data_IF_146880578258
#
_entry.id   IF_146880578258
#
_cell.length_a   1.000
_cell.length_b   1.000
_cell.length_c   1.000
_cell.angle_alpha   90.00
_cell.angle_beta   90.00
_cell.angle_gamma   90.00
#
_symmetry.space_group_name_H-M   'P 1'
#
loop_
_entity.id
_entity.type
_entity.pdbx_description
1 polymer ?
#
# COMPACT_ATOMS: atom_id res chain seq x y z
N UNK A 1 1.00 -0.08 -18.42
CA UNK A 1 -0.63 0.58 -18.58
C UNK A 1 -0.02 1.65 -19.04
N UNK A 2 0.75 2.41 -17.92
CA UNK A 2 1.27 3.86 -17.94
C UNK A 2 2.70 3.75 -19.67
N UNK A 3 3.34 3.38 -19.75
CA UNK A 3 4.30 2.96 -20.81
C UNK A 3 3.78 3.02 -21.97
N UNK A 4 2.66 1.72 -22.08
CA UNK A 4 1.77 1.73 -23.36
C UNK A 4 1.46 2.78 -23.63
N UNK A 5 0.73 3.83 -22.64
CA UNK A 5 -0.49 4.51 -23.30
C UNK A 5 0.95 6.24 -23.34
N UNK A 6 1.88 6.10 -23.00
CA UNK A 6 3.18 7.19 -23.26
C UNK A 6 3.16 6.92 -24.98
N UNK A 7 3.65 5.60 -25.38
CA UNK A 7 4.13 5.10 -26.60
C UNK A 7 2.56 5.23 -27.63
N UNK A 8 1.93 5.20 -27.46
CA UNK A 8 0.61 5.46 -27.96
C UNK A 8 0.49 7.12 -28.17
N UNK A 9 0.65 8.11 -27.33
CA UNK A 9 0.49 9.13 -27.19
C UNK A 9 1.96 9.91 -28.16
N UNK A 10 2.88 9.12 -28.73
CA UNK A 10 3.79 9.27 -29.60
C UNK A 10 3.63 9.14 -30.73
N UNK A 11 2.22 8.08 -31.31
CA UNK A 11 1.52 7.57 -32.48
C UNK A 11 2.45 6.17 -32.88
N UNK A 12 3.01 5.51 -31.48
CA UNK A 12 4.57 4.57 -31.72
C UNK A 12 3.83 3.58 -31.34
N UNK A 13 2.85 2.58 -32.41
CA UNK A 13 2.72 1.34 -32.38
C UNK A 13 3.43 -0.01 -31.56
N UNK A 14 3.05 -0.03 -30.37
CA UNK A 14 3.52 -1.49 -29.19
C UNK A 14 3.96 -2.90 -30.33
N UNK A 15 4.87 -3.18 -30.36
CA UNK A 15 5.11 -4.98 -30.92
C UNK A 15 6.67 -4.77 -31.39
N UNK A 16 6.92 -6.43 -31.53
CA UNK A 16 8.09 -6.74 -32.20
C UNK A 16 8.68 -5.92 -33.14
N UNK A 17 7.70 -5.22 -34.03
CA UNK A 17 7.97 -4.33 -35.28
C UNK A 17 8.58 -3.05 -34.87
N UNK A 18 8.61 -2.17 -33.42
CA UNK A 18 9.21 -1.17 -32.90
C UNK A 18 10.54 -1.76 -33.08
N UNK A 19 11.51 -2.59 -32.38
CA UNK A 19 12.81 -3.30 -32.92
C UNK A 19 13.06 -2.76 -34.21
N UNK A 20 12.92 -2.83 -35.46
CA UNK A 20 12.85 -3.00 -37.03
C UNK A 20 12.59 -1.47 -37.70
N UNK A 21 11.60 -0.50 -36.92
CA UNK A 21 11.15 0.33 -37.65
C UNK A 21 11.67 1.52 -36.88
N UNK A 22 11.71 1.42 -35.72
CA UNK A 22 12.01 2.44 -34.73
C UNK A 22 13.32 1.90 -33.71
N UNK A 23 14.38 1.38 -34.11
CA UNK A 23 15.11 1.24 -33.60
C UNK A 23 15.75 1.96 -32.59
N UNK A 24 16.18 3.46 -33.02
CA UNK A 24 16.94 4.79 -32.19
C UNK A 24 16.03 4.77 -30.91
N UNK A 25 14.44 5.15 -30.94
CA UNK A 25 13.66 4.97 -29.79
C UNK A 25 13.58 3.59 -28.55
N UNK A 26 13.70 2.47 -29.45
CA UNK A 26 13.99 1.50 -28.24
C UNK A 26 15.35 1.42 -27.88
N UNK A 27 16.56 1.89 -28.21
CA UNK A 27 17.87 2.05 -27.63
C UNK A 27 17.91 3.15 -26.92
N UNK A 28 17.02 4.25 -27.31
CA UNK A 28 17.24 5.77 -26.51
C UNK A 28 16.41 5.11 -25.42
N UNK A 29 15.43 4.37 -25.19
CA UNK A 29 14.57 4.19 -24.03
C UNK A 29 15.19 3.14 -23.35
N UNK A 30 15.81 2.21 -23.18
CA UNK A 30 16.78 1.13 -22.83
C UNK A 30 18.07 2.24 -22.41
N UNK A 31 18.75 2.86 -22.75
CA UNK A 31 19.61 3.56 -22.57
C UNK A 31 18.92 4.66 -21.46
N UNK A 32 18.24 5.25 -21.90
CA UNK A 32 17.43 6.42 -20.33
C UNK A 32 17.06 5.51 -19.11
N UNK A 33 16.72 4.33 -19.29
CA UNK A 33 16.72 3.50 -17.96
C UNK A 33 17.41 3.49 -17.42
N UNK A 34 18.60 3.03 -18.08
CA UNK A 34 19.97 2.64 -17.55
C UNK A 34 20.37 3.86 -16.95
N UNK A 35 20.90 5.09 -17.39
CA UNK A 35 21.19 5.89 -17.16
C UNK A 35 20.26 7.04 -16.23
N UNK A 36 19.00 7.37 -16.10
CA UNK A 36 18.38 7.21 -14.99
C UNK A 36 18.35 6.60 -13.90
N UNK A 37 18.33 5.02 -13.70
CA UNK A 37 18.82 3.96 -12.88
C UNK A 37 20.34 4.83 -12.32
N UNK A 38 21.06 4.74 -12.68
CA UNK A 38 22.11 4.95 -12.34
C UNK A 38 22.18 6.86 -12.09
N UNK A 39 21.69 7.87 -12.37
CA UNK A 39 21.43 9.26 -11.66
C UNK A 39 20.27 9.13 -10.41
N UNK A 40 19.27 8.11 -10.47
CA UNK A 40 18.16 8.13 -9.27
C UNK A 40 19.55 7.32 -7.83
N UNK A 41 20.19 6.41 -8.33
CA UNK A 41 21.06 6.23 -7.21
C UNK A 41 22.00 6.98 -7.01
N UNK A 42 22.73 7.58 -7.53
CA UNK A 42 23.64 8.98 -7.22
C UNK A 42 22.91 9.61 -6.59
N UNK A 43 21.70 9.93 -6.48
CA UNK A 43 20.56 11.43 -6.18
C UNK A 43 20.54 10.42 -4.81
N UNK A 44 19.68 9.49 -4.64
CA UNK A 44 19.62 9.02 -3.33
C UNK A 44 20.33 8.87 -2.30
N UNK A 45 22.01 8.01 -2.87
CA UNK A 45 22.86 8.01 -1.25
C UNK A 45 22.75 9.34 -0.96
N UNK A 46 23.18 10.86 -1.44
CA UNK A 46 23.14 11.82 -0.78
C UNK A 46 21.84 12.06 0.32
N UNK A 47 20.59 11.60 -0.62
CA UNK A 47 19.47 12.48 -0.31
C UNK A 47 19.39 11.38 0.58
N UNK A 48 19.24 9.98 0.57
CA UNK A 48 19.13 8.98 2.20
C UNK A 48 19.57 9.86 3.69
N UNK A 49 21.01 10.71 3.45
CA UNK A 49 21.36 11.40 4.48
C UNK A 49 20.48 12.36 5.05
N UNK A 50 20.31 13.26 3.86
CA UNK A 50 19.43 14.84 4.34
C UNK A 50 18.00 13.92 4.89
N UNK A 51 17.32 13.14 4.13
CA UNK A 51 16.18 12.51 5.16
C UNK A 51 16.51 11.34 6.54
N UNK A 52 17.14 10.81 6.39
CA UNK A 52 17.50 10.23 8.13
C UNK A 52 17.60 11.62 9.17
N UNK A 53 17.79 12.96 8.40
CA UNK A 53 18.41 13.78 9.47
C UNK A 53 16.67 14.49 9.70
N UNK A 54 16.41 14.66 8.96
CA UNK A 54 15.01 14.77 9.14
C UNK A 54 14.07 14.35 9.72
N UNK A 55 14.33 12.97 10.02
CA UNK A 55 13.44 12.17 10.78
C UNK A 55 14.26 11.89 11.90
N UNK A 56 15.36 12.41 12.37
CA UNK A 56 15.84 12.86 13.84
C UNK A 56 15.31 14.12 14.59
N UNK A 57 14.55 14.88 13.91
CA UNK A 57 13.91 15.75 14.49
C UNK A 57 12.80 15.56 15.37
N UNK A 58 12.37 16.27 16.41
CA UNK A 58 12.05 15.43 17.46
C UNK A 58 10.15 15.82 17.23
N UNK A 59 9.80 14.76 17.18
CA UNK A 59 8.40 14.59 16.92
C UNK A 59 7.14 15.86 17.09
N UNK A 60 7.75 16.32 18.18
CA UNK A 60 7.49 17.78 18.10
C UNK A 60 7.42 18.69 17.79
N UNK A 61 8.46 19.20 16.78
CA UNK A 61 8.49 19.73 16.04
C UNK A 61 8.29 19.42 14.56
N UNK A 62 8.51 18.60 14.39
CA UNK A 62 8.11 17.47 13.04
C UNK A 62 6.77 17.75 12.53
N UNK A 63 6.00 17.54 13.90
CA UNK A 63 4.27 17.01 13.54
C UNK A 63 3.40 18.61 12.81
N UNK A 64 3.81 19.44 13.77
CA UNK A 64 3.52 20.77 12.97
C UNK A 64 3.81 21.19 12.10
N UNK A 65 5.10 21.08 11.44
CA UNK A 65 5.34 21.05 10.35
C UNK A 65 4.60 20.19 9.05
N UNK A 66 4.80 19.13 9.51
CA UNK A 66 3.87 18.00 8.80
C UNK A 66 2.40 18.38 8.37
N UNK A 67 1.78 18.64 9.54
CA UNK A 67 -0.29 19.24 9.50
C UNK A 67 0.40 20.51 8.47
N UNK A 68 1.04 21.39 8.52
CA UNK A 68 1.14 22.36 8.32
C UNK A 68 1.35 22.09 6.63
N UNK A 69 1.72 21.96 6.53
CA UNK A 69 2.52 20.79 4.63
C UNK A 69 1.47 20.09 4.13
N UNK A 70 0.49 19.49 4.96
CA UNK A 70 -0.62 18.38 4.68
C UNK A 70 -2.04 19.55 4.02
N UNK A 71 -2.03 20.71 4.89
CA UNK A 71 -3.26 21.49 4.89
C UNK A 71 -3.12 22.33 3.44
N UNK A 72 -1.91 22.66 3.59
CA UNK A 72 -2.03 23.43 2.09
C UNK A 72 -1.65 22.45 0.87
N UNK A 73 -0.99 21.58 1.18
CA UNK A 73 -1.54 20.73 -0.16
C UNK A 73 -3.05 20.12 -0.41
N UNK A 74 -3.02 19.60 0.51
CA UNK A 74 -5.03 19.65 0.42
C UNK A 74 -6.02 20.75 0.10
N UNK A 75 -5.60 22.03 0.67
CA UNK A 75 -6.15 23.23 -0.15
C UNK A 75 -5.67 23.63 -1.45
N UNK A 76 -4.32 23.30 -1.72
CA UNK A 76 -3.98 23.49 -2.91
C UNK A 76 -4.37 22.80 -3.95
N UNK A 77 -4.48 21.29 -4.02
CA UNK A 77 -5.40 20.45 -5.34
C UNK A 77 -6.80 20.30 -5.01
N UNK A 78 -7.55 20.47 -4.32
CA UNK A 78 -8.92 20.95 -4.39
C UNK A 78 -9.52 22.23 -4.21
N UNK A 79 -8.82 23.19 -3.60
CA UNK A 79 -9.43 24.36 -3.23
C UNK A 79 -10.51 24.54 -2.63
N UNK A 80 -11.06 23.50 -2.02
CA UNK A 80 -12.25 23.16 -0.96
C UNK A 80 -12.28 23.02 0.61
N UNK A 81 -12.91 24.06 1.12
CA UNK A 81 -12.59 24.42 2.82
C UNK A 81 -13.47 23.00 3.32
N UNK A 82 -14.56 22.15 2.62
CA UNK A 82 -14.73 20.51 3.03
C UNK A 82 -13.67 20.00 3.36
N UNK A 83 -12.95 19.90 1.78
CA UNK A 83 -11.91 18.76 2.44
C UNK A 83 -11.31 18.77 3.09
N UNK A 84 -10.91 20.21 3.91
CA UNK A 84 -9.72 20.94 4.80
C UNK A 84 -10.32 20.38 6.13
N UNK A 85 -12.37 20.46 6.56
CA UNK A 85 -13.18 20.17 7.32
C UNK A 85 -12.76 18.65 7.36
N UNK A 86 -13.10 17.66 6.55
CA UNK A 86 -12.66 16.52 6.86
C UNK A 86 -11.46 15.97 7.14
N UNK A 87 -10.46 16.43 6.61
CA UNK A 87 -8.87 16.22 6.82
C UNK A 87 -8.96 16.76 8.25
N UNK A 88 -9.22 17.53 9.25
CA UNK A 88 -9.41 17.20 10.19
C UNK A 88 -9.60 16.31 10.80
N UNK A 89 -11.14 16.13 10.79
CA UNK A 89 -12.19 15.16 10.99
C UNK A 89 -10.88 13.81 11.27
N UNK A 90 -10.50 13.50 10.31
CA UNK A 90 -9.79 12.17 10.15
C UNK A 90 -8.99 12.23 10.42
N UNK A 91 -7.84 13.06 10.71
CA UNK A 91 -7.22 13.18 11.69
C UNK A 91 -7.21 13.25 13.23
N UNK A 92 -8.30 13.49 13.46
CA UNK A 92 -8.72 13.22 15.28
C UNK A 92 -9.22 11.89 14.90
N UNK A 93 -10.21 11.09 14.33
CA UNK A 93 -10.23 9.79 14.07
C UNK A 93 -9.27 8.95 14.32
N UNK A 94 -8.37 9.37 13.51
CA UNK A 94 -6.69 8.56 13.09
C UNK A 94 -5.92 9.05 14.64
N UNK A 95 -6.28 10.14 15.22
CA UNK A 95 -5.74 10.17 17.08
C UNK A 95 -6.52 9.34 18.08
N UNK A 96 -7.91 9.36 17.52
CA UNK A 96 -8.89 8.19 18.72
C UNK A 96 -8.24 6.78 18.74
N UNK A 97 -7.82 6.60 17.06
CA UNK A 97 -7.28 5.14 16.77
C UNK A 97 -5.89 4.39 17.40
N UNK A 98 -5.38 5.90 17.42
CA UNK A 98 -3.84 5.58 18.12
C UNK A 98 -4.02 5.18 19.51
N UNK A 99 -4.63 6.11 20.17
CA UNK A 99 -5.25 6.11 21.54
C UNK A 99 -5.95 4.74 21.64
N UNK A 100 -6.63 4.07 20.82
CA UNK A 100 -7.34 2.56 21.03
C UNK A 100 -5.69 1.75 20.83
N UNK A 101 -4.36 1.92 20.32
CA UNK A 101 -3.25 0.94 20.44
C UNK A 101 -3.82 0.22 18.90
N UNK A 102 -4.71 0.44 18.13
CA UNK A 102 -5.25 -0.09 17.20
C UNK A 102 -3.82 0.04 16.20
N UNK A 103 -3.23 -0.97 15.81
CA UNK A 103 -2.08 -0.55 14.76
C UNK A 103 -2.71 0.16 12.91
N UNK A 104 -1.86 0.59 13.10
CA UNK A 104 -2.14 1.80 11.70
C UNK A 104 -1.93 1.10 10.32
N UNK A 105 -0.95 -0.10 10.59
CA UNK A 105 -0.88 -0.95 9.23
C UNK A 105 -1.75 -1.61 8.66
N UNK A 106 -3.01 -2.65 9.43
CA UNK A 106 -3.94 -3.07 9.37
C UNK A 106 -5.00 -1.70 8.40
N UNK A 107 -5.49 -0.62 9.04
CA UNK A 107 -5.74 0.59 8.68
C UNK A 107 -5.64 0.72 6.82
N UNK A 108 -4.35 0.81 6.94
CA UNK A 108 -3.87 1.13 5.10
C UNK A 108 -4.09 0.11 4.05
N UNK A 109 -3.70 -1.20 4.97
CA UNK A 109 -4.08 -2.32 4.05
C UNK A 109 -5.63 -2.32 3.66
N UNK A 110 -6.76 -2.06 5.15
CA UNK A 110 -7.95 -2.32 4.36
C UNK A 110 -8.60 -1.23 3.43
N UNK A 111 -8.06 -0.05 3.80
CA UNK A 111 -8.70 1.18 2.43
C UNK A 111 -7.95 0.42 1.71
N UNK A 112 -6.39 0.30 1.13
CA UNK A 112 -6.42 0.13 -0.36
C UNK A 112 -6.72 -1.38 -0.55
N UNK A 113 -6.70 -2.38 0.39
CA UNK A 113 -7.34 -3.91 -0.17
C UNK A 113 -9.22 -3.43 -0.17
N UNK A 114 -9.70 -2.72 0.61
CA UNK A 114 -10.80 -2.44 0.32
C UNK A 114 -11.70 -1.87 -0.77
N UNK A 115 -10.94 -1.02 -1.62
CA UNK A 115 -11.70 -0.69 -2.73
C UNK A 115 -11.15 -1.60 -3.90
N UNK A 116 -10.21 -2.49 -4.02
CA UNK A 116 -10.09 -3.43 -4.89
C UNK A 116 -11.09 -4.67 -4.83
N UNK A 117 -11.52 -4.85 -3.63
CA UNK A 117 -12.55 -6.04 -2.81
C UNK A 117 -13.54 -5.48 -3.48
N UNK A 118 -14.29 -4.16 -3.18
CA UNK A 118 -15.22 -4.17 -3.45
C UNK A 118 -15.41 -3.90 -4.94
N UNK A 119 -14.45 -3.04 -5.78
CA UNK A 119 -14.36 -3.62 -7.35
C UNK A 119 -14.55 -5.02 -8.18
N UNK A 120 -13.40 -6.05 -7.46
CA UNK A 120 -13.96 -7.14 -7.77
C UNK A 120 -15.28 -7.95 -7.69
N UNK A 121 -15.87 -7.67 -6.44
CA UNK A 121 -17.42 -8.24 -5.46
C UNK A 121 -18.22 -7.65 -7.34
N UNK A 122 -18.45 -6.35 -7.36
CA UNK A 122 -19.32 -5.59 -8.29
C UNK A 122 -18.89 -6.11 -9.47
N UNK A 123 -17.51 -6.73 -9.93
CA UNK A 123 -17.53 -7.16 -10.78
C UNK A 123 -18.24 -8.58 -11.02
N UNK A 124 -17.70 -9.22 -9.91
CA UNK A 124 -17.98 -10.40 -10.33
C UNK A 124 -19.57 -10.75 -10.38
N UNK A 125 -20.75 -9.71 -9.60
CA UNK A 125 -21.82 -9.69 -9.67
C UNK A 125 -22.27 -9.44 -10.61
N UNK A 126 -21.26 -8.33 -11.76
CA UNK A 126 -22.44 -7.81 -12.85
C UNK A 126 -21.97 -9.10 -14.06
N UNK A 127 -20.77 -9.81 -13.61
CA UNK A 127 -20.78 -10.91 -14.79
C UNK A 127 -21.68 -12.13 -14.42
N UNK A 128 -22.31 -12.31 -12.96
CA UNK A 128 -22.99 -13.23 -12.88
C UNK A 128 -24.61 -12.80 -12.89
N UNK A 129 -25.33 -11.72 -13.62
CA UNK A 129 -26.28 -11.16 -13.48
C UNK A 129 -27.09 -10.82 -12.20
N UNK A 130 -26.47 -10.54 -11.07
CA UNK A 130 -26.85 -9.87 -10.24
C UNK A 130 -26.87 -11.06 -9.02
N UNK A 131 -26.54 -12.63 -9.52
CA UNK A 131 -26.51 -13.34 -8.47
C UNK A 131 -25.18 -13.86 -7.62
N UNK A 132 -25.66 -13.27 -6.25
CA UNK A 132 -24.59 -14.01 -4.88
C UNK A 132 -24.19 -14.99 -5.10
N UNK A 133 -24.40 -15.89 -5.09
CA UNK A 133 -24.68 -17.19 -5.32
C UNK A 133 -23.26 -17.53 -5.77
N UNK A 134 -22.84 -16.58 -7.07
CA UNK A 134 -21.47 -16.79 -7.34
C UNK A 134 -20.02 -17.27 -6.65
N UNK A 135 -20.21 -16.18 -5.61
CA UNK A 135 -19.26 -16.33 -4.27
C UNK A 135 -19.09 -17.53 -3.60
N UNK A 136 -19.94 -18.69 -3.84
CA UNK A 136 -20.09 -19.51 -2.83
C UNK A 136 -20.22 -20.46 -3.93
N UNK A 137 -20.84 -21.01 -4.90
CA UNK A 137 -20.92 -21.92 -6.22
C UNK A 137 -20.09 -22.64 -6.32
N UNK A 138 -18.72 -21.86 -6.54
CA UNK A 138 -17.33 -22.39 -7.44
C UNK A 138 -16.38 -23.11 -6.78
N UNK A 139 -16.01 -24.62 -6.86
CA UNK A 139 -14.60 -25.11 -6.31
C UNK A 139 -13.78 -24.52 -5.87
N UNK A 140 -13.61 -23.71 -6.65
CA UNK A 140 -12.31 -22.86 -6.13
C UNK A 140 -12.40 -21.75 -5.24
N UNK A 141 -13.81 -20.84 -4.97
CA UNK A 141 -14.17 -20.25 -4.45
C UNK A 141 -14.36 -21.09 -2.45
N UNK A 142 -14.82 -21.95 -2.94
CA UNK A 142 -15.52 -22.57 -1.51
C UNK A 142 -13.71 -23.07 -0.87
N UNK A 143 -12.90 -23.93 -1.48
CA UNK A 143 -11.32 -23.72 -1.47
C UNK A 143 -10.98 -22.22 -0.60
N UNK A 144 -10.73 -21.63 -1.26
CA UNK A 144 -10.28 -20.15 -0.89
C UNK A 144 -10.90 -19.76 0.44
N UNK A 145 -12.15 -19.50 0.22
CA UNK A 145 -12.75 -19.47 1.69
C UNK A 145 -12.56 -20.50 2.83
N UNK A 146 -12.33 -21.82 2.26
CA UNK A 146 -12.03 -22.69 3.35
C UNK A 146 -10.54 -22.59 3.78
N UNK A 147 -9.64 -21.88 2.95
CA UNK A 147 -8.37 -21.91 3.27
C UNK A 147 -8.49 -20.47 4.12
N UNK A 148 -9.27 -19.21 4.01
CA UNK A 148 -9.31 -18.61 4.68
C UNK A 148 -9.76 -18.37 6.12
N UNK A 149 -10.53 -19.01 5.95
CA UNK A 149 -11.04 -19.81 7.40
C UNK A 149 -10.13 -20.55 8.39
N UNK A 150 -9.22 -21.54 8.01
CA UNK A 150 -8.43 -22.00 8.45
C UNK A 150 -7.33 -21.13 8.71
N UNK A 151 -7.11 -20.25 8.05
CA UNK A 151 -5.85 -19.48 7.92
C UNK A 151 -6.34 -18.24 9.18
N UNK A 152 -7.68 -17.50 9.57
CA UNK A 152 -8.13 -16.80 10.34
C UNK A 152 -8.25 -17.56 12.03
N UNK A 153 -8.35 -18.92 11.97
CA UNK A 153 -9.37 -19.28 13.20
C UNK A 153 -7.74 -20.03 14.01
N UNK A 154 -6.80 -20.58 12.82
CA UNK A 154 -5.86 -21.46 13.16
C UNK A 154 -4.47 -20.51 14.00
N UNK A 155 -4.36 -19.25 13.83
CA UNK A 155 -3.47 -18.42 14.89
C UNK A 155 -4.44 -18.36 15.78
N UNK A 156 -5.87 -18.04 15.74
CA UNK A 156 -6.46 -17.32 17.37
C UNK A 156 -6.62 -18.63 18.17
N UNK A 157 -6.28 -19.71 18.06
CA UNK A 157 -6.56 -21.36 18.34
C UNK A 157 -4.89 -21.14 19.13
N UNK A 158 -4.38 -21.74 18.27
CA UNK A 158 -2.89 -22.18 18.09
C UNK A 158 -2.09 -21.11 18.47
N UNK A 159 -2.09 -19.89 18.42
CA UNK A 159 -1.01 -18.56 18.90
C UNK A 159 -1.13 -18.63 19.88
N UNK A 160 -2.16 -18.47 20.76
CA UNK A 160 -2.95 -18.23 22.12
C UNK A 160 -1.48 -19.85 23.22
N UNK A 161 -2.20 -20.65 22.31
CA UNK A 161 -1.18 -21.95 23.43
C UNK A 161 0.44 -21.63 23.07
N UNK A 162 0.83 -21.26 21.55
CA UNK A 162 2.18 -20.88 21.55
C UNK A 162 2.95 -19.51 22.03
N UNK A 163 1.88 -18.88 22.08
CA UNK A 163 2.35 -17.59 23.04
C UNK A 163 2.35 -17.81 24.66
N UNK A 164 1.81 -18.56 25.35
CA UNK A 164 1.57 -19.06 26.66
C UNK A 164 2.85 -19.96 26.27
N UNK A 165 3.60 -20.74 25.75
CA UNK A 165 4.44 -21.71 25.80
C UNK A 165 6.33 -20.50 26.07
N UNK A 166 6.06 -19.62 24.87
CA UNK A 166 7.27 -18.89 24.73
C UNK A 166 7.48 -17.90 25.82
N UNK A 167 6.36 -17.41 26.57
CA UNK A 167 6.63 -16.81 28.13
C UNK A 167 6.69 -17.74 29.38
N UNK A 168 6.57 -18.82 29.31
CA UNK A 168 6.85 -20.14 30.14
C UNK A 168 8.22 -20.42 29.96
N UNK A 169 8.48 -20.55 29.16
CA UNK A 169 10.30 -21.15 28.62
C UNK A 169 11.33 -19.71 29.32
N UNK A 170 10.85 -18.37 28.90
CA UNK A 170 11.44 -16.99 29.22
C UNK A 170 11.85 -17.19 30.93
N UNK A 171 10.27 -17.19 31.64
CA UNK A 171 10.73 -17.69 32.68
C UNK A 171 11.13 -18.47 33.39
N UNK A 172 11.43 -19.70 32.73
CA UNK A 172 12.51 -20.25 33.23
C UNK A 172 13.82 -20.05 33.34
N UNK A 173 14.38 -19.84 32.34
CA UNK A 173 15.38 -19.30 32.48
C UNK A 173 16.20 -17.87 33.28
N UNK A 174 14.83 -17.44 33.26
CA UNK A 174 15.19 -16.40 34.39
C UNK A 174 14.92 -16.70 36.22
N UNK A 175 14.55 -17.81 36.17
CA UNK A 175 14.83 -18.58 37.60
C UNK A 175 16.00 -19.60 37.71
N UNK A 176 16.26 -20.01 36.60
CA UNK A 176 18.38 -20.91 36.72
C UNK A 176 19.21 -19.88 36.85
N UNK A 177 18.80 -18.32 37.00
CA UNK A 177 19.89 -16.99 36.82
C UNK A 177 20.03 -16.40 38.12
#
# INVERSE_FOLDING_TARGET
AVLLAVLLSLNITPGPLLFNHNPDVVWGLIAALFIANFVLLAMNIPMVGLFTRVLMVPPRILMPFVAMVSFVGIYGISGSAFDLQMMVGFGVLGWVLRKLDVPLVPIILGTLLGNMMENNLRRAITISNGDWWVLVQSPLSIGLWTVALVGFVLPIFVGRLLKARMRREANKLEAES
#
